data_IF_727352822627
#
_entry.id   IF_727352822627
#
_cell.length_a   1.000
_cell.length_b   1.000
_cell.length_c   1.000
_cell.angle_alpha   90.00
_cell.angle_beta   90.00
_cell.angle_gamma   90.00
#
_symmetry.space_group_name_H-M   'P 1'
#
loop_
_entity.id
_entity.type
_entity.pdbx_description
1 polymer ?
#
# COMPACT_ATOMS: atom_id res chain seq x y z
N UNK A 1 -38.61 37.93 -41.28
CA UNK A 1 -38.06 36.16 -41.25
C UNK A 1 -36.62 36.27 -41.22
N UNK A 2 -36.18 35.02 -40.18
CA UNK A 2 -35.06 35.05 -39.72
C UNK A 2 -35.14 34.06 -38.48
N UNK A 3 -34.70 32.78 -38.93
CA UNK A 3 -34.26 31.30 -38.64
C UNK A 3 -33.28 31.57 -37.72
N UNK A 4 -33.13 31.06 -36.04
CA UNK A 4 -31.98 30.91 -36.03
C UNK A 4 -32.49 29.85 -34.63
N UNK A 5 -31.30 28.81 -34.45
CA UNK A 5 -31.78 27.09 -33.85
C UNK A 5 -31.54 27.18 -32.28
N UNK A 6 -31.73 26.36 -31.79
CA UNK A 6 -31.97 25.79 -30.30
C UNK A 6 -29.79 26.32 -29.70
N UNK A 7 -30.45 26.79 -28.52
CA UNK A 7 -29.04 26.81 -27.37
C UNK A 7 -28.66 25.43 -26.30
N UNK A 8 -27.55 25.08 -26.87
CA UNK A 8 -27.40 23.13 -26.54
C UNK A 8 -28.33 23.58 -25.06
N UNK A 9 -28.44 22.26 -24.07
CA UNK A 9 -28.27 22.67 -22.31
C UNK A 9 -26.97 23.13 -22.39
N UNK A 10 -26.48 23.64 -21.38
CA UNK A 10 -25.21 23.86 -20.93
C UNK A 10 -24.62 22.79 -19.59
N UNK A 11 -24.62 21.73 -20.11
CA UNK A 11 -24.16 21.16 -19.47
C UNK A 11 -22.94 21.39 -18.12
N UNK A 12 -23.13 22.40 -17.30
CA UNK A 12 -22.61 23.39 -16.93
C UNK A 12 -22.74 22.05 -15.22
N UNK A 13 -21.18 21.29 -15.01
CA UNK A 13 -20.88 20.26 -14.40
C UNK A 13 -21.15 20.81 -12.96
N UNK A 14 -22.37 20.64 -12.60
CA UNK A 14 -22.79 21.23 -10.86
C UNK A 14 -21.52 20.96 -10.16
N UNK A 15 -21.18 22.29 -9.07
CA UNK A 15 -20.50 22.11 -8.50
C UNK A 15 -20.70 21.39 -7.28
N UNK A 16 -20.02 20.09 -7.22
CA UNK A 16 -19.91 19.30 -6.08
C UNK A 16 -20.81 19.91 -4.81
N UNK A 17 -21.88 19.26 -4.42
CA UNK A 17 -22.72 20.33 -3.34
C UNK A 17 -21.65 20.57 -2.20
N UNK A 18 -21.74 21.16 -1.23
CA UNK A 18 -20.86 21.90 -0.12
C UNK A 18 -21.04 20.57 1.24
N UNK A 19 -22.13 19.91 0.84
CA UNK A 19 -22.40 18.81 1.74
C UNK A 19 -21.22 17.12 1.32
N UNK A 20 -21.49 17.01 -0.20
CA UNK A 20 -19.98 15.85 -0.87
C UNK A 20 -18.64 16.56 -0.41
N UNK A 21 -18.90 17.84 -0.67
CA UNK A 21 -16.96 18.06 -0.41
C UNK A 21 -16.56 17.77 1.25
N UNK A 22 -17.56 18.22 2.05
CA UNK A 22 -17.42 18.35 3.27
C UNK A 22 -17.23 17.28 3.50
N UNK A 23 -18.01 16.39 3.37
CA UNK A 23 -17.96 14.61 3.19
C UNK A 23 -16.60 13.98 2.74
N UNK A 24 -16.29 14.59 1.62
CA UNK A 24 -15.01 13.93 0.78
C UNK A 24 -13.91 14.25 1.91
N UNK A 25 -13.81 15.60 2.40
CA UNK A 25 -12.82 15.78 3.47
C UNK A 25 -12.80 15.40 4.73
N UNK A 26 -14.30 14.79 5.51
CA UNK A 26 -13.61 14.14 6.25
C UNK A 26 -13.70 12.46 5.74
N UNK A 27 -13.69 12.14 5.19
CA UNK A 27 -12.98 10.43 4.67
C UNK A 27 -11.63 11.06 4.39
N UNK A 28 -11.34 11.74 3.86
CA UNK A 28 -9.72 12.17 3.52
C UNK A 28 -8.99 11.87 4.57
N UNK A 29 -9.52 12.77 5.76
CA UNK A 29 -8.28 13.23 6.76
C UNK A 29 -8.68 11.68 7.54
N UNK A 30 -10.15 11.19 7.74
CA UNK A 30 -9.94 10.42 8.85
C UNK A 30 -9.22 9.11 8.10
N UNK A 31 -9.38 8.91 6.37
CA UNK A 31 -8.56 7.54 6.08
C UNK A 31 -6.86 8.07 6.65
N UNK A 32 -6.11 9.23 6.40
CA UNK A 32 -4.69 9.67 7.49
C UNK A 32 -4.75 9.17 8.50
N UNK A 33 -5.63 9.60 9.37
CA UNK A 33 -5.94 9.49 10.96
C UNK A 33 -6.38 7.93 10.90
N UNK A 34 -6.82 7.08 10.36
CA UNK A 34 -7.27 6.05 10.65
C UNK A 34 -6.36 4.61 10.20
N UNK A 35 -5.04 5.08 8.94
CA UNK A 35 -4.02 4.56 8.98
C UNK A 35 -2.78 4.05 10.07
N UNK A 36 -2.86 2.65 10.20
CA UNK A 36 -1.85 2.02 11.56
C UNK A 36 -0.89 3.31 11.28
N UNK A 37 -0.53 3.94 12.22
CA UNK A 37 0.56 4.76 12.35
C UNK A 37 2.00 4.25 12.08
N UNK A 38 2.02 3.21 11.94
CA UNK A 38 3.27 2.54 11.31
C UNK A 38 3.70 0.87 10.87
N UNK A 39 2.54 0.94 9.85
CA UNK A 39 2.56 -0.47 9.30
C UNK A 39 3.48 -1.70 9.73
N UNK A 40 5.00 -0.96 9.35
CA UNK A 40 5.99 -1.47 9.04
C UNK A 40 6.80 -1.91 10.80
N UNK A 41 6.02 -0.70 11.64
CA UNK A 41 6.54 -1.35 13.21
C UNK A 41 5.37 -2.49 13.74
N UNK A 42 4.33 -2.27 13.31
CA UNK A 42 3.63 -3.58 13.44
C UNK A 42 4.09 -4.93 12.66
N UNK A 43 4.31 -5.05 11.58
CA UNK A 43 5.36 -6.40 11.03
C UNK A 43 6.25 -6.40 11.37
N UNK A 44 7.43 -5.41 11.68
CA UNK A 44 8.57 -6.27 12.90
C UNK A 44 8.28 -6.80 13.83
N UNK A 45 7.07 -6.59 14.60
CA UNK A 45 6.99 -6.95 16.04
C UNK A 45 6.76 -8.02 15.36
N UNK A 46 5.08 -8.14 14.40
CA UNK A 46 4.80 -10.10 14.35
C UNK A 46 5.96 -10.61 13.79
N UNK A 47 7.40 -10.41 13.05
CA UNK A 47 8.33 -11.18 12.76
C UNK A 47 9.00 -11.62 14.03
N UNK A 48 9.39 -10.75 14.63
CA UNK A 48 9.94 -11.01 16.20
C UNK A 48 9.05 -11.56 17.37
N UNK A 49 7.76 -11.74 17.30
CA UNK A 49 7.52 -12.96 17.48
C UNK A 49 7.11 -13.87 16.97
N UNK A 50 7.40 -13.97 15.62
CA UNK A 50 7.03 -15.59 14.81
C UNK A 50 8.65 -16.18 15.34
N UNK A 51 9.73 -14.91 15.60
CA UNK A 51 11.09 -15.92 15.76
C UNK A 51 11.24 -15.76 17.12
N UNK A 52 10.38 -15.72 18.17
CA UNK A 52 10.22 -16.56 19.15
C UNK A 52 10.00 -17.79 19.53
N UNK A 53 9.31 -18.53 18.20
CA UNK A 53 7.94 -19.60 18.10
C UNK A 53 9.03 -20.37 17.61
N UNK A 54 9.54 -20.08 16.32
CA UNK A 54 9.92 -20.57 15.00
C UNK A 54 11.76 -20.56 15.11
N UNK A 55 12.68 -21.52 15.00
CA UNK A 55 13.88 -21.09 14.47
C UNK A 55 14.56 -20.33 13.84
N UNK A 56 13.86 -19.17 13.57
CA UNK A 56 14.07 -18.22 12.43
C UNK A 56 14.79 -17.10 13.11
N UNK A 57 16.20 -16.94 12.09
CA UNK A 57 16.99 -15.31 12.09
C UNK A 57 16.71 -14.24 11.96
N UNK A 58 16.40 -14.33 10.35
CA UNK A 58 16.44 -13.62 9.39
C UNK A 58 15.08 -13.38 8.48
N UNK A 59 14.17 -13.08 9.19
CA UNK A 59 12.72 -13.13 8.87
C UNK A 59 12.88 -11.98 8.23
N UNK A 60 11.88 -11.90 6.82
CA UNK A 60 11.39 -10.50 6.12
C UNK A 60 9.73 -10.85 5.51
N UNK A 61 9.12 -9.52 5.33
CA UNK A 61 7.51 -9.23 5.17
C UNK A 61 7.88 -8.47 3.87
N UNK A 62 7.70 -8.72 2.42
CA UNK A 62 7.37 -8.37 1.39
C UNK A 62 5.68 -7.73 0.99
N UNK A 63 5.78 -6.83 1.41
CA UNK A 63 4.92 -6.04 0.48
C UNK A 63 4.66 -5.55 -1.06
N UNK A 64 4.01 -6.34 -1.64
CA UNK A 64 3.93 -6.09 -3.17
C UNK A 64 2.59 -4.71 -3.91
N UNK A 65 2.89 -3.93 -4.80
CA UNK A 65 2.13 -3.74 -5.35
C UNK A 65 0.95 -4.61 -6.38
N UNK A 66 0.41 -3.72 -7.38
CA UNK A 66 -0.78 -4.72 -7.97
C UNK A 66 -0.15 -5.33 -9.30
N UNK A 67 1.28 -4.75 -8.99
CA UNK A 67 2.33 -5.53 -10.46
C UNK A 67 3.16 -6.59 -10.31
N UNK A 68 3.40 -6.79 -8.71
CA UNK A 68 4.10 -7.88 -8.28
C UNK A 68 5.65 -7.16 -7.87
N UNK A 69 5.63 -5.58 -7.78
CA UNK A 69 7.03 -5.18 -7.72
C UNK A 69 6.94 -4.98 -5.85
N UNK A 70 7.96 -4.86 -5.60
CA UNK A 70 8.24 -4.94 -3.80
C UNK A 70 7.83 -3.04 -3.67
N UNK A 71 6.73 -3.45 -2.68
CA UNK A 71 6.23 -1.39 -2.45
C UNK A 71 7.04 -1.31 -1.03
N UNK A 72 7.61 -2.29 0.00
CA UNK A 72 8.00 -2.22 1.20
C UNK A 72 8.40 -3.40 1.63
N UNK A 73 9.38 -3.59 2.21
CA UNK A 73 10.05 -4.41 2.96
C UNK A 73 10.74 -3.95 4.15
N UNK A 74 10.28 -5.06 5.15
CA UNK A 74 9.95 -4.95 6.76
C UNK A 74 10.83 -6.32 7.37
N UNK A 75 12.02 -6.10 8.09
CA UNK A 75 12.60 -7.21 8.86
C UNK A 75 12.47 -6.89 10.34
N UNK A 76 12.62 -8.24 10.66
CA UNK A 76 12.85 -8.77 12.37
C UNK A 76 13.60 -7.56 12.84
N UNK A 77 14.75 -6.30 12.58
CA UNK A 77 15.62 -5.75 13.00
C UNK A 77 15.35 -4.29 12.56
N UNK A 78 14.28 -4.23 11.50
CA UNK A 78 13.21 -2.53 11.17
C UNK A 78 13.60 -1.44 11.93
N UNK A 79 14.30 -0.52 12.21
CA UNK A 79 14.49 0.50 12.57
C UNK A 79 13.82 1.94 11.65
N UNK A 80 13.07 3.02 12.02
CA UNK A 80 12.58 3.69 11.31
C UNK A 80 13.29 4.73 10.53
N UNK A 81 13.17 4.55 9.12
CA UNK A 81 14.28 4.87 8.10
C UNK A 81 15.10 4.20 7.62
N UNK A 82 15.12 2.45 7.88
CA UNK A 82 16.45 1.64 7.21
C UNK A 82 15.74 0.73 6.07
N UNK A 83 14.97 1.30 5.48
CA UNK A 83 14.19 0.91 4.20
C UNK A 83 15.03 0.41 2.84
N UNK A 84 15.95 1.12 2.96
CA UNK A 84 17.07 0.97 1.61
C UNK A 84 17.89 0.05 1.63
N UNK A 85 18.33 -0.21 2.91
CA UNK A 85 19.08 -1.26 2.96
C UNK A 85 18.41 -2.77 2.74
N UNK A 86 17.28 -3.08 2.82
CA UNK A 86 16.50 -4.37 2.94
C UNK A 86 16.38 -4.76 1.88
N UNK A 87 15.80 -4.28 1.00
CA UNK A 87 15.72 -4.42 -0.42
C UNK A 87 16.76 -5.61 -1.11
N UNK A 88 18.51 -4.78 -0.83
CA UNK A 88 19.40 -5.76 -1.12
C UNK A 88 19.25 -7.45 -0.40
N UNK A 89 18.84 -7.10 0.61
CA UNK A 89 18.45 -8.76 1.00
C UNK A 89 17.89 -9.90 0.97
N UNK A 90 16.94 -8.98 -0.72
CA UNK A 90 15.96 -10.23 -1.07
C UNK A 90 16.63 -11.11 -1.65
N UNK A 91 16.69 -12.25 -1.62
CA UNK A 91 17.11 -13.24 -2.61
C UNK A 91 16.25 -13.34 -3.95
N UNK A 92 16.61 -12.99 -4.86
CA UNK A 92 15.97 -12.66 -6.42
C UNK A 92 15.36 -13.67 -6.60
N UNK A 93 15.73 -14.82 -6.74
CA UNK A 93 14.82 -16.20 -6.82
C UNK A 93 14.82 -16.63 -6.34
N UNK A 94 14.25 -16.36 -5.17
CA UNK A 94 13.57 -17.20 -4.14
C UNK A 94 12.08 -16.46 -3.86
N UNK A 95 12.62 -14.90 -4.26
CA UNK A 95 11.60 -13.89 -4.52
C UNK A 95 10.69 -14.17 -5.50
N UNK A 96 11.20 -13.91 -6.71
CA UNK A 96 10.39 -14.11 -8.02
C UNK A 96 9.87 -15.55 -8.11
N UNK A 97 10.04 -16.65 -7.38
CA UNK A 97 9.47 -17.75 -7.74
C UNK A 97 8.41 -17.76 -7.04
N UNK A 98 8.25 -17.47 -5.52
CA UNK A 98 7.63 -17.02 -4.82
C UNK A 98 5.92 -15.98 -5.50
N UNK A 99 6.42 -15.14 -6.01
CA UNK A 99 5.53 -14.13 -6.81
C UNK A 99 4.97 -14.62 -7.42
N UNK A 100 5.68 -15.41 -8.93
CA UNK A 100 4.93 -16.31 -9.84
C UNK A 100 4.17 -17.06 -9.87
N UNK A 101 4.31 -18.06 -8.70
CA UNK A 101 3.88 -19.37 -8.08
C UNK A 101 2.97 -18.99 -7.60
N UNK A 102 3.06 -18.17 -6.40
CA UNK A 102 1.79 -17.89 -5.54
C UNK A 102 1.86 -19.27 -4.37
N UNK A 103 2.88 -19.96 -4.16
CA UNK A 103 2.71 -21.22 -3.61
C UNK A 103 4.35 -20.79 -3.00
N UNK A 104 4.69 -21.88 -1.23
CA UNK A 104 5.68 -21.46 -0.60
C UNK A 104 6.66 -22.35 -1.11
N UNK A 105 8.17 -21.75 -0.97
CA UNK A 105 9.49 -22.71 -1.38
C UNK A 105 10.18 -22.83 -0.19
N UNK A 106 10.68 -23.93 -0.38
CA UNK A 106 11.79 -24.50 0.59
C UNK A 106 12.68 -25.23 -0.24
N UNK A 107 14.45 -24.52 0.16
CA UNK A 107 15.29 -24.25 -0.40
C UNK A 107 16.88 -25.23 0.15
#
# INVERSE_FOLDING_TARGET
MGLELPTTPNDVRAPRSHVEMALFGVYEIAKVLTTPLHLETGLASVLRLLSSFLDMSDGLIVLLDETGEPELVVGSDWQEGSTEHLFDRLPERAFGQIVATRMPLVV
#
